data_IF_147209032669
#
_entry.id   IF_147209032669
#
_cell.length_a   1.000
_cell.length_b   1.000
_cell.length_c   1.000
_cell.angle_alpha   90.00
_cell.angle_beta   90.00
_cell.angle_gamma   90.00
#
_symmetry.space_group_name_H-M   'P 1'
#
loop_
_entity.id
_entity.type
_entity.pdbx_description
1 polymer ?
#
# COMPACT_ATOMS: atom_id res chain seq x y z
N UNK A 1 -10.67 19.45 1.85
CA UNK A 1 -10.24 18.78 0.81
C UNK A 1 -8.50 18.78 1.45
N UNK A 2 -7.70 17.42 2.40
CA UNK A 2 -6.43 17.05 2.49
C UNK A 2 -6.13 15.47 1.63
N UNK A 3 -4.52 15.90 0.75
CA UNK A 3 -4.45 14.65 0.36
C UNK A 3 -2.83 14.74 0.81
N UNK A 4 -2.24 13.61 1.00
CA UNK A 4 -1.05 12.90 1.32
C UNK A 4 -0.55 12.35 0.25
N UNK A 5 1.14 12.57 0.02
CA UNK A 5 1.77 12.18 -0.30
C UNK A 5 1.88 11.00 -0.67
N UNK A 6 1.97 10.19 0.78
CA UNK A 6 1.94 8.78 1.67
C UNK A 6 1.13 8.00 1.24
N UNK A 7 1.21 7.16 0.45
CA UNK A 7 2.18 6.18 0.79
C UNK A 7 3.03 6.03 -0.13
N UNK A 8 3.39 6.76 -0.99
CA UNK A 8 4.13 6.72 -2.46
C UNK A 8 5.49 6.70 -1.74
N UNK A 9 6.55 6.16 -2.90
CA UNK A 9 8.16 6.36 -2.82
C UNK A 9 8.67 7.50 -2.09
N UNK A 10 9.42 7.85 -0.94
CA UNK A 10 10.26 6.64 -0.33
C UNK A 10 9.61 5.59 0.36
N UNK A 11 7.95 5.85 0.63
CA UNK A 11 7.72 5.15 2.06
C UNK A 11 8.57 5.33 3.22
N UNK A 12 9.01 6.19 3.38
CA UNK A 12 9.53 6.85 4.72
C UNK A 12 8.72 6.22 5.60
N UNK A 13 8.89 5.51 7.13
CA UNK A 13 7.63 5.86 8.05
C UNK A 13 7.86 6.63 8.98
N UNK A 14 7.14 7.33 9.94
CA UNK A 14 7.37 8.38 10.20
C UNK A 14 7.89 7.76 11.84
N UNK A 15 9.27 8.20 12.44
CA UNK A 15 10.24 7.63 13.28
C UNK A 15 9.60 6.74 14.45
N UNK A 16 8.39 7.13 14.66
CA UNK A 16 7.23 6.23 15.89
C UNK A 16 6.76 5.22 15.31
N UNK A 17 6.55 5.27 13.93
CA UNK A 17 5.65 3.78 13.41
C UNK A 17 6.96 2.85 12.94
N UNK A 18 8.39 3.36 12.68
CA UNK A 18 9.23 2.30 11.95
C UNK A 18 9.36 1.05 13.03
N UNK A 19 9.18 -0.51 12.01
CA UNK A 19 9.17 -1.68 12.65
C UNK A 19 8.15 -2.15 13.25
N UNK A 20 6.98 -1.20 13.09
CA UNK A 20 5.71 -1.31 13.63
C UNK A 20 5.28 -2.94 12.90
N UNK A 21 5.36 -2.69 11.67
CA UNK A 21 5.10 -3.93 11.13
C UNK A 21 6.06 -5.06 10.48
N UNK A 22 7.06 -4.68 11.65
CA UNK A 22 8.36 -5.97 11.14
C UNK A 22 7.91 -7.18 10.73
N UNK A 23 8.62 -7.91 9.40
CA UNK A 23 8.16 -9.20 9.19
C UNK A 23 6.84 -9.12 8.32
N UNK A 24 6.13 -8.13 8.35
CA UNK A 24 4.81 -8.21 6.97
C UNK A 24 4.88 -8.13 5.95
N UNK A 25 4.66 -9.32 5.62
CA UNK A 25 4.93 -9.52 3.91
C UNK A 25 3.92 -8.76 2.89
N UNK A 26 4.11 -8.91 1.75
CA UNK A 26 3.16 -8.82 0.82
C UNK A 26 2.58 -9.76 0.51
N UNK A 27 0.91 -10.01 0.08
CA UNK A 27 0.32 -10.88 0.19
C UNK A 27 0.68 -11.68 -1.13
N UNK A 28 0.85 -12.60 -0.80
CA UNK A 28 0.99 -13.61 -2.28
C UNK A 28 -0.12 -14.65 -2.64
N UNK A 29 -0.71 -13.88 -3.59
CA UNK A 29 -1.87 -14.32 -4.11
C UNK A 29 -1.34 -14.99 -5.22
N UNK A 30 -2.67 -15.64 -6.11
CA UNK A 30 -2.09 -16.48 -7.21
C UNK A 30 -1.45 -15.95 -8.59
N UNK A 31 -1.62 -14.68 -8.85
CA UNK A 31 -1.04 -13.48 -9.65
C UNK A 31 0.57 -13.13 -9.34
N UNK A 32 0.87 -13.55 -7.97
CA UNK A 32 2.21 -13.15 -7.62
C UNK A 32 2.94 -14.13 -8.14
N UNK A 33 4.17 -13.49 -8.79
CA UNK A 33 4.85 -14.71 -9.49
C UNK A 33 4.68 -15.11 -11.16
N UNK A 34 3.38 -15.10 -11.33
CA UNK A 34 2.55 -16.14 -11.53
C UNK A 34 3.18 -16.19 -13.54
N UNK A 35 3.45 -17.75 -13.64
CA UNK A 35 4.28 -17.90 -14.71
C UNK A 35 3.84 -17.81 -16.42
N UNK A 36 4.69 -17.38 -17.43
CA UNK A 36 3.91 -17.45 -18.39
C UNK A 36 3.20 -18.27 -19.03
N UNK A 37 3.11 -19.45 -18.66
CA UNK A 37 2.04 -20.34 -19.43
C UNK A 37 0.70 -19.89 -18.57
N UNK A 38 0.01 -19.35 -17.14
CA UNK A 38 -0.66 -18.84 -16.61
C UNK A 38 -0.72 -17.20 -17.29
N UNK A 39 -0.11 -16.43 -17.54
CA UNK A 39 -0.20 -15.38 -18.37
C UNK A 39 -0.11 -15.35 -19.75
N UNK A 40 -0.43 -16.70 -20.69
CA UNK A 40 -0.68 -16.86 -22.03
C UNK A 40 -1.69 -15.83 -22.66
N UNK A 41 -2.27 -15.14 -21.91
CA UNK A 41 -3.38 -13.99 -23.13
C UNK A 41 -3.26 -12.73 -22.28
N UNK A 42 -2.16 -12.19 -21.61
CA UNK A 42 -1.88 -11.32 -21.07
C UNK A 42 -0.93 -10.75 -22.45
N UNK A 43 -1.03 -9.15 -22.58
CA UNK A 43 -0.08 -8.87 -23.31
C UNK A 43 1.34 -8.92 -23.44
N UNK A 44 2.40 -9.12 -24.41
CA UNK A 44 3.35 -9.68 -24.79
C UNK A 44 4.92 -8.82 -24.22
N UNK A 45 4.35 -7.86 -23.78
CA UNK A 45 5.55 -7.58 -22.90
C UNK A 45 5.49 -8.32 -21.19
N UNK A 46 4.34 -8.36 -20.81
CA UNK A 46 4.47 -9.20 -19.31
C UNK A 46 4.26 -10.23 -19.81
N UNK A 47 4.58 -11.15 -20.90
CA UNK A 47 4.81 -12.57 -20.68
C UNK A 47 6.21 -12.71 -20.69
N UNK A 48 7.28 -11.58 -21.29
CA UNK A 48 8.75 -11.65 -21.23
C UNK A 48 9.23 -11.60 -20.19
N UNK A 49 8.35 -10.54 -18.64
CA UNK A 49 8.94 -10.70 -17.86
C UNK A 49 9.52 -11.62 -16.97
N UNK A 50 10.89 -11.54 -16.39
CA UNK A 50 11.54 -12.55 -15.55
C UNK A 50 10.91 -12.79 -14.62
N UNK A 51 10.83 -13.90 -14.20
CA UNK A 51 10.30 -14.28 -12.42
C UNK A 51 10.76 -13.92 -11.52
N UNK A 52 10.19 -13.48 -10.25
CA UNK A 52 10.58 -12.63 -9.28
C UNK A 52 11.56 -13.88 -8.67
N UNK A 53 12.66 -13.43 -8.45
CA UNK A 53 13.13 -14.35 -7.84
C UNK A 53 13.47 -13.92 -6.22
N UNK A 54 14.28 -14.53 -5.14
CA UNK A 54 14.09 -14.39 -3.86
C UNK A 54 14.45 -13.05 -3.08
N UNK A 55 15.50 -12.28 -4.03
CA UNK A 55 16.09 -10.86 -3.42
C UNK A 55 15.13 -10.19 -4.27
N UNK A 56 14.43 -10.30 -5.41
CA UNK A 56 13.12 -9.04 -5.45
C UNK A 56 12.17 -9.80 -4.99
N UNK A 57 11.67 -10.49 -4.62
CA UNK A 57 10.63 -11.04 -3.57
C UNK A 57 10.68 -10.55 -1.81
N UNK A 58 12.00 -10.32 -1.39
CA UNK A 58 12.32 -9.92 -0.14
C UNK A 58 12.44 -8.61 0.03
N UNK A 59 12.75 -7.59 -1.28
CA UNK A 59 12.53 -6.80 -1.82
C UNK A 59 11.09 -5.49 -1.58
N UNK A 60 10.36 -6.54 -2.48
CA UNK A 60 8.72 -6.43 -2.28
C UNK A 60 8.18 -6.22 -0.85
N UNK A 61 8.44 -7.15 -0.06
CA UNK A 61 8.54 -7.27 1.29
C UNK A 61 8.59 -5.86 2.04
N UNK A 62 9.74 -5.77 2.09
CA UNK A 62 10.31 -4.37 2.57
C UNK A 62 9.91 -3.56 2.15
N UNK A 63 9.23 -3.62 1.29
CA UNK A 63 8.62 -1.94 0.42
C UNK A 63 7.09 -2.04 1.03
N UNK A 64 6.68 -3.19 1.28
CA UNK A 64 4.98 -3.79 1.55
C UNK A 64 4.96 -2.96 3.23
N UNK A 65 6.23 -3.55 4.19
CA UNK A 65 6.35 -3.57 5.21
C UNK A 65 6.41 -2.03 5.32
N UNK A 66 6.95 -1.39 4.93
CA UNK A 66 7.78 0.29 4.81
C UNK A 66 6.59 1.13 4.73
N UNK A 67 5.86 0.77 3.41
CA UNK A 67 4.45 1.49 3.23
C UNK A 67 3.70 1.21 4.03
N UNK A 68 3.04 0.35 4.80
CA UNK A 68 2.14 0.00 5.61
C UNK A 68 2.48 0.77 6.87
N UNK A 69 4.39 0.96 7.75
CA UNK A 69 3.99 1.48 8.70
C UNK A 69 4.36 3.26 8.25
N UNK A 70 4.38 3.60 6.98
CA UNK A 70 4.20 5.36 6.85
C UNK A 70 2.80 5.35 7.10
N UNK A 71 1.49 4.52 6.29
CA UNK A 71 0.01 4.61 6.17
C UNK A 71 -0.03 5.12 8.03
N UNK A 72 0.45 4.39 8.65
CA UNK A 72 0.34 4.38 10.05
C UNK A 72 0.09 6.08 10.35
N UNK A 73 1.17 7.10 9.81
CA UNK A 73 0.42 8.44 10.01
C UNK A 73 -0.81 9.26 9.55
N UNK A 74 -1.23 8.30 8.94
CA UNK A 74 -2.20 8.83 7.51
C UNK A 74 -3.48 8.61 8.65
N UNK A 75 -3.43 7.23 9.19
CA UNK A 75 -4.44 6.75 10.19
C UNK A 75 -4.23 7.35 11.09
N UNK A 76 -3.46 7.99 11.91
CA UNK A 76 -3.53 9.15 13.20
C UNK A 76 -4.17 10.41 12.54
N UNK A 77 -4.09 10.98 11.21
CA UNK A 77 -4.55 12.19 10.83
C UNK A 77 -6.00 11.60 10.41
N UNK A 78 -6.33 11.06 10.50
CA UNK A 78 -7.68 10.48 9.51
C UNK A 78 -8.87 10.73 11.42
N UNK A 79 -8.31 10.12 12.51
CA UNK A 79 -8.41 9.72 13.81
C UNK A 79 -9.03 11.19 14.37
N UNK A 80 -7.37 12.17 14.26
CA UNK A 80 -7.78 13.11 14.89
C UNK A 80 -8.93 14.65 13.87
N UNK A 81 -9.14 13.92 12.65
CA UNK A 81 -10.25 14.71 11.83
C UNK A 81 -11.53 14.45 12.42
N UNK A 82 -11.71 12.95 12.71
CA UNK A 82 -13.40 12.14 13.24
C UNK A 82 -13.27 12.80 14.41
N UNK A 83 -12.59 12.78 15.41
CA UNK A 83 -12.51 13.29 16.92
C UNK A 83 -12.86 14.88 16.83
N UNK A 84 -11.92 16.05 15.96
CA UNK A 84 -12.49 17.07 16.26
C UNK A 84 -13.82 17.56 15.35
N UNK A 85 -14.52 16.69 14.94
CA UNK A 85 -15.74 16.65 14.03
C UNK A 85 -16.68 16.24 14.84
N UNK A 86 -16.63 15.30 15.94
CA UNK A 86 -17.03 15.24 17.37
C UNK A 86 -17.02 15.83 18.17
N UNK A 87 -15.92 16.34 19.11
CA UNK A 87 -15.58 17.44 19.85
C UNK A 87 -17.10 18.98 19.11
N UNK A 88 -16.92 19.15 17.99
CA UNK A 88 -17.72 20.05 17.84
C UNK A 88 -18.99 19.61 17.61
N UNK A 89 -19.54 18.52 17.82
CA UNK A 89 -20.89 18.14 17.68
C UNK A 89 -21.23 18.23 16.11
N UNK A 90 -20.49 18.06 14.94
CA UNK A 90 -20.50 18.02 13.14
C UNK A 90 -20.41 17.14 12.56
N UNK A 91 -20.21 16.21 13.28
CA UNK A 91 -19.58 14.52 12.84
C UNK A 91 -20.72 13.91 12.17
N UNK A 92 -21.95 14.17 12.91
CA UNK A 92 -23.58 13.11 12.61
C UNK A 92 -23.92 14.32 10.97
N UNK A 93 -23.39 15.37 10.41
CA UNK A 93 -23.68 16.45 9.43
C UNK A 93 -22.51 16.58 8.54
N UNK A 94 -21.72 15.51 8.83
CA UNK A 94 -20.70 15.55 7.79
C UNK A 94 -20.32 14.58 6.74
N UNK A 95 -20.37 14.26 6.00
CA UNK A 95 -20.24 13.47 4.76
C UNK A 95 -18.48 13.33 4.47
N UNK A 96 -17.68 12.25 4.86
CA UNK A 96 -16.21 11.80 4.96
C UNK A 96 -16.18 10.74 3.86
N UNK A 97 -15.70 11.89 2.75
CA UNK A 97 -15.00 10.56 1.78
C UNK A 97 -13.38 9.89 1.59
N UNK A 98 -12.88 8.87 1.92
CA UNK A 98 -11.63 8.25 1.56
C UNK A 98 -11.23 8.08 0.42
N UNK A 99 -10.68 8.14 -0.35
CA UNK A 99 -10.42 7.47 -1.70
C UNK A 99 -8.64 7.88 -1.84
N UNK A 100 -7.88 7.13 -2.92
CA UNK A 100 -7.05 7.04 -3.31
C UNK A 100 -6.91 7.12 -5.20
N UNK A 101 -6.13 7.64 -5.35
CA UNK A 101 -5.84 8.19 -6.98
C UNK A 101 -5.73 6.87 -7.83
N UNK A 102 -4.73 5.82 -7.25
CA UNK A 102 -4.58 4.28 -7.90
C UNK A 102 -3.86 3.71 -6.80
N UNK A 103 -3.53 2.58 -6.91
CA UNK A 103 -3.02 1.36 -5.95
C UNK A 103 -1.74 1.38 -6.52
N UNK A 104 -1.15 0.06 -6.23
CA UNK A 104 0.48 -0.07 -6.24
C UNK A 104 0.71 -2.11 -6.43
N UNK A 105 1.36 -1.96 -7.67
CA UNK A 105 1.83 -3.52 -7.84
C UNK A 105 2.97 -4.27 -6.78
N UNK A 106 2.68 -5.37 -6.16
CA UNK A 106 3.70 -6.05 -5.40
C UNK A 106 3.91 -6.93 -6.50
N UNK A 107 4.51 -7.47 -7.18
CA UNK A 107 4.92 -8.69 -7.93
C UNK A 107 3.85 -9.10 -8.58
N UNK A 108 2.42 -8.46 -8.37
CA UNK A 108 1.06 -8.84 -9.20
C UNK A 108 1.47 -8.70 -10.70
N UNK A 109 1.25 -10.29 -11.63
CA UNK A 109 1.06 -9.87 -12.92
C UNK A 109 -0.54 -9.58 -13.58
N UNK A 110 -0.76 -8.61 -13.39
CA UNK A 110 -1.96 -8.30 -14.45
C UNK A 110 -1.87 -7.68 -15.48
#
# INVERSE_FOLDING_TARGET
>A
MTAWPTPHAPFTPAPQNKGHFSGYRAHRTPNFNSSRYQNSQKHWMIRRLAPIDQEIASRIDGMFQMRSEALLSIDRHVELFVNALESLNQLDNTIILYTSDNGWKLGSID
#
